data_IF_867993263749
#
_entry.id   IF_867993263749
#
_cell.length_a   1.000
_cell.length_b   1.000
_cell.length_c   1.000
_cell.angle_alpha   90.00
_cell.angle_beta   90.00
_cell.angle_gamma   90.00
#
_symmetry.space_group_name_H-M   'P 1'
#
loop_
_entity.id
_entity.type
_entity.pdbx_description
1 polymer ?
#
# COMPACT_ATOMS: atom_id res chain seq x y z
N UNK A 1 99.05 0.08 -11.50
CA UNK A 1 99.36 -0.69 -10.41
C UNK A 1 98.10 0.10 -9.81
N UNK A 2 97.27 -1.28 -9.07
CA UNK A 2 96.41 -1.31 -8.16
C UNK A 2 95.10 -0.60 -8.04
N UNK A 3 93.68 -0.57 -7.91
CA UNK A 3 93.42 -1.84 -7.57
C UNK A 3 91.54 -1.08 -7.66
N UNK A 4 90.55 -2.09 -8.22
CA UNK A 4 89.11 -2.38 -7.82
C UNK A 4 88.88 -1.51 -6.06
N UNK A 5 87.55 -0.72 -6.06
CA UNK A 5 86.19 -1.11 -5.35
C UNK A 5 85.16 -0.15 -5.77
N UNK A 6 84.09 -0.91 -6.72
CA UNK A 6 83.13 -1.89 -5.83
C UNK A 6 81.84 -0.87 -5.13
N UNK A 7 80.86 -1.30 -5.62
CA UNK A 7 79.37 -1.16 -5.44
C UNK A 7 79.13 -0.29 -4.36
N UNK A 8 77.83 -0.06 -4.96
CA UNK A 8 76.17 -0.38 -4.05
C UNK A 8 75.41 0.50 -4.86
N UNK A 9 74.61 0.00 -5.96
CA UNK A 9 73.21 -0.50 -5.33
C UNK A 9 72.55 0.77 -4.64
N UNK A 10 71.22 0.98 -5.70
CA UNK A 10 70.67 1.76 -4.89
C UNK A 10 69.16 2.16 -5.91
N UNK A 11 68.56 1.55 -7.10
CA UNK A 11 67.40 1.68 -7.66
C UNK A 11 66.57 1.75 -6.57
N UNK A 12 66.09 2.82 -5.80
CA UNK A 12 64.99 2.99 -5.18
C UNK A 12 63.60 3.63 -6.51
N UNK A 13 63.69 2.24 -7.09
CA UNK A 13 62.13 2.73 -7.42
C UNK A 13 60.92 2.63 -5.78
N UNK A 14 60.59 3.76 -5.57
CA UNK A 14 59.34 3.86 -4.80
C UNK A 14 58.32 3.66 -5.44
N UNK A 15 58.47 1.89 -5.93
CA UNK A 15 56.97 1.71 -5.76
C UNK A 15 55.98 1.98 -5.02
N UNK A 16 55.81 3.24 -4.84
CA UNK A 16 54.35 3.30 -3.64
C UNK A 16 53.94 2.64 -4.20
N UNK A 17 53.12 1.68 -2.71
CA UNK A 17 51.59 0.72 -2.87
C UNK A 17 50.73 2.40 -2.84
N UNK A 18 50.22 2.69 -3.89
CA UNK A 18 49.02 3.36 -4.32
C UNK A 18 47.80 1.96 -3.91
N UNK A 19 47.18 2.43 -2.81
CA UNK A 19 46.13 1.29 -2.25
C UNK A 19 45.12 1.68 -3.31
N UNK A 20 44.62 0.36 -4.14
CA UNK A 20 43.67 0.81 -4.82
C UNK A 20 42.46 1.58 -4.32
N UNK A 21 42.36 0.90 -2.99
CA UNK A 21 41.59 1.70 -2.08
C UNK A 21 41.27 3.17 -1.63
N UNK A 22 42.47 3.80 -1.81
CA UNK A 22 42.67 5.27 -1.39
C UNK A 22 41.79 6.03 -3.28
N UNK A 23 41.50 5.78 -4.07
CA UNK A 23 40.85 6.46 -4.64
C UNK A 23 39.04 6.65 -5.02
N UNK A 24 38.78 5.35 -3.69
CA UNK A 24 37.06 5.20 -3.29
C UNK A 24 37.07 5.71 -1.87
N UNK A 25 38.18 5.78 -0.95
CA UNK A 25 38.80 5.99 0.26
C UNK A 25 38.42 7.41 -0.01
N UNK A 26 39.25 7.91 -0.79
CA UNK A 26 39.03 9.29 -1.09
C UNK A 26 37.94 9.89 -1.61
N UNK A 27 37.19 9.41 -2.41
CA UNK A 27 36.41 10.02 -3.16
C UNK A 27 34.83 10.11 -1.96
N UNK A 28 35.03 8.64 -0.44
CA UNK A 28 34.14 9.17 0.62
C UNK A 28 34.36 10.11 1.34
N UNK A 29 35.36 10.03 1.86
CA UNK A 29 36.37 11.18 2.78
C UNK A 29 35.78 12.69 2.21
N UNK A 30 36.03 12.85 0.66
CA UNK A 30 36.04 14.22 -0.40
C UNK A 30 34.18 14.49 -0.25
N UNK A 31 33.79 13.18 -0.02
CA UNK A 31 32.34 13.49 -0.22
C UNK A 31 31.94 13.05 -1.70
N UNK A 32 32.71 13.42 -2.66
CA UNK A 32 32.50 12.71 -4.17
C UNK A 32 31.96 11.75 -4.58
N UNK A 33 31.12 11.32 -4.28
CA UNK A 33 30.36 9.62 -4.10
C UNK A 33 29.27 10.61 -5.82
N UNK A 34 29.45 9.53 -7.21
CA UNK A 34 28.04 9.74 -7.58
C UNK A 34 27.14 9.75 -7.09
N UNK A 35 25.95 10.54 -6.88
CA UNK A 35 24.76 10.98 -6.13
C UNK A 35 24.08 11.35 -7.55
N UNK A 36 22.45 10.85 -7.33
CA UNK A 36 21.85 11.52 -8.10
C UNK A 36 21.09 12.32 -7.47
N UNK A 37 21.45 13.74 -7.63
CA UNK A 37 20.77 14.85 -6.77
C UNK A 37 19.57 14.84 -7.63
N UNK A 38 18.38 14.72 -7.40
CA UNK A 38 16.85 15.03 -7.98
C UNK A 38 16.81 16.02 -7.77
N UNK A 39 16.82 17.04 -8.62
CA UNK A 39 15.95 18.70 -8.83
C UNK A 39 14.51 18.67 -8.48
N UNK A 40 13.51 18.80 -7.31
CA UNK A 40 12.41 19.05 -7.74
C UNK A 40 11.69 20.29 -8.57
N UNK A 41 12.06 20.28 -9.66
CA UNK A 41 11.79 20.84 -10.30
C UNK A 41 10.54 21.57 -10.61
N UNK A 42 9.59 22.47 -10.26
CA UNK A 42 7.91 22.33 -10.52
C UNK A 42 7.41 21.76 -11.54
N UNK A 43 8.04 21.95 -12.65
CA UNK A 43 7.60 20.88 -14.01
C UNK A 43 7.90 19.13 -14.00
N UNK A 44 8.60 19.37 -12.84
CA UNK A 44 8.57 17.56 -12.55
C UNK A 44 7.28 16.99 -11.63
N UNK A 45 6.75 18.01 -11.00
CA UNK A 45 6.06 17.88 -9.98
C UNK A 45 4.77 17.13 -10.58
N UNK A 46 4.42 18.76 -11.19
CA UNK A 46 3.48 18.72 -12.13
C UNK A 46 3.10 17.60 -13.62
N UNK A 47 4.10 17.18 -13.93
CA UNK A 47 4.07 15.72 -14.89
C UNK A 47 3.59 14.77 -14.23
N UNK A 48 4.31 14.55 -12.73
CA UNK A 48 3.97 13.69 -11.74
C UNK A 48 2.92 13.42 -11.56
N UNK A 49 2.15 14.48 -10.57
CA UNK A 49 0.56 14.65 -10.50
C UNK A 49 -0.63 14.50 -11.87
N UNK A 50 0.23 15.07 -13.43
CA UNK A 50 -0.80 14.73 -13.98
C UNK A 50 -0.85 12.94 -14.87
N UNK A 51 0.69 12.25 -14.61
CA UNK A 51 0.29 10.97 -14.62
C UNK A 51 -0.42 10.36 -14.01
N UNK A 52 0.16 10.34 -12.30
CA UNK A 52 -0.93 10.08 -11.45
C UNK A 52 -2.74 10.11 -12.14
N UNK A 53 -2.77 11.54 -11.98
CA UNK A 53 -4.03 11.80 -12.14
C UNK A 53 -4.88 10.77 -13.39
N UNK A 54 -3.89 10.68 -14.78
CA UNK A 54 -4.39 9.88 -16.06
C UNK A 54 -4.51 8.49 -15.60
N UNK A 55 -4.20 7.79 -14.34
CA UNK A 55 -4.27 6.83 -14.31
C UNK A 55 -5.52 6.46 -12.88
N UNK A 56 -5.71 7.39 -12.21
CA UNK A 56 -6.33 7.29 -11.09
C UNK A 56 -7.43 7.26 -10.92
N UNK A 57 -7.85 8.50 -12.08
CA UNK A 57 -9.61 9.02 -12.46
C UNK A 57 -10.21 7.49 -12.78
N UNK A 58 -9.08 6.88 -14.06
CA UNK A 58 -10.46 5.88 -14.93
C UNK A 58 -10.20 4.66 -14.27
N UNK A 59 -8.94 4.17 -13.20
CA UNK A 59 -8.98 3.50 -11.91
C UNK A 59 -10.25 3.88 -11.27
N UNK A 60 -10.74 4.83 -10.76
CA UNK A 60 -11.11 5.30 -9.61
C UNK A 60 -12.54 5.06 -10.09
N UNK A 61 -12.72 5.42 -11.50
CA UNK A 61 -14.41 5.35 -12.13
C UNK A 61 -14.96 3.51 -12.19
N UNK A 62 -13.94 2.76 -12.40
CA UNK A 62 -14.30 1.39 -12.74
C UNK A 62 -14.46 0.97 -11.21
N UNK A 63 -13.24 1.33 -10.22
CA UNK A 63 -14.16 1.04 -8.57
C UNK A 63 -15.13 1.29 -8.53
N UNK A 64 -15.75 2.61 -8.73
CA UNK A 64 -16.92 3.39 -8.99
C UNK A 64 -18.12 2.62 -8.99
N UNK A 65 -17.73 2.25 -10.60
CA UNK A 65 -18.80 1.18 -11.48
C UNK A 65 -19.08 -0.27 -10.95
N UNK A 66 -17.84 -0.49 -10.55
CA UNK A 66 -18.29 -1.97 -9.26
C UNK A 66 -18.53 -1.97 -7.85
N UNK A 67 -18.86 -0.81 -7.49
CA UNK A 67 -19.09 -0.29 -6.25
C UNK A 67 -20.47 -0.40 -6.12
N UNK A 68 -21.32 0.65 -6.87
CA UNK A 68 -22.50 0.64 -6.90
C UNK A 68 -23.15 -0.15 -7.84
N UNK A 69 -22.83 -1.58 -8.87
CA UNK A 69 -23.01 -2.71 -9.45
C UNK A 69 -23.64 -3.36 -8.03
N UNK A 70 -23.21 -3.89 -6.93
CA UNK A 70 -23.25 -3.96 -5.85
C UNK A 70 -24.25 -4.04 -5.02
N UNK A 71 -25.47 -4.25 -4.86
CA UNK A 71 -26.60 -3.73 -4.06
C UNK A 71 -26.51 -4.25 -2.51
N UNK A 72 -26.77 -3.76 -1.57
CA UNK A 72 -26.71 -4.40 0.21
C UNK A 72 -28.07 -4.49 0.83
N UNK A 73 -28.34 -6.02 0.52
CA UNK A 73 -29.75 -6.09 1.14
C UNK A 73 -29.39 -6.32 2.30
N UNK A 74 -29.98 -4.94 3.32
CA UNK A 74 -29.84 -4.90 5.07
C UNK A 74 -30.96 -5.55 5.03
N UNK A 75 -31.23 -6.57 5.94
CA UNK A 75 -32.15 -7.37 6.80
C UNK A 75 -31.94 -7.06 8.10
N UNK A 76 -33.16 -6.29 8.76
CA UNK A 76 -33.13 -5.95 10.09
C UNK A 76 -34.31 -7.28 10.73
N UNK A 77 -33.62 -8.39 11.82
CA UNK A 77 -34.19 -8.91 12.28
C UNK A 77 -35.81 -8.67 13.31
N UNK A 78 -35.45 -6.83 13.89
CA UNK A 78 -36.02 -6.23 14.89
C UNK A 78 -37.59 -5.81 14.19
N UNK A 79 -37.61 -5.58 12.87
CA UNK A 79 -38.52 -4.77 12.08
C UNK A 79 -39.29 -5.73 10.92
N UNK A 80 -38.21 -6.41 10.46
CA UNK A 80 -38.79 -7.35 9.21
C UNK A 80 -39.70 -8.47 10.17
N UNK A 81 -39.28 -8.87 11.32
CA UNK A 81 -39.64 -10.52 12.16
C UNK A 81 -40.72 -9.97 12.84
N UNK A 82 -40.66 -8.66 13.41
CA UNK A 82 -41.61 -8.47 14.56
C UNK A 82 -43.26 -7.58 13.93
N UNK A 83 -44.06 -9.03 14.25
CA UNK A 83 -45.56 -8.83 13.94
C UNK A 83 -46.19 -7.00 14.54
N UNK A 84 -46.69 -6.46 13.65
CA UNK A 84 -47.02 -4.93 14.17
C UNK A 84 -47.66 -4.84 15.42
N UNK A 85 -48.53 -5.49 15.74
CA UNK A 85 -49.10 -5.69 17.11
C UNK A 85 -48.45 -5.18 18.30
N UNK A 86 -46.80 -6.30 17.86
CA UNK A 86 -45.76 -6.25 19.23
C UNK A 86 -44.41 -5.04 18.59
N UNK A 87 -44.78 -4.62 17.21
CA UNK A 87 -43.48 -3.15 17.54
C UNK A 87 -43.41 -2.07 18.39
N UNK A 88 -44.60 -1.80 19.23
CA UNK A 88 -44.33 -0.88 20.29
C UNK A 88 -44.01 -1.36 21.44
N UNK A 89 -43.80 -3.01 21.65
CA UNK A 89 -43.56 -3.86 22.74
C UNK A 89 -42.87 -5.50 22.05
N UNK A 90 -41.67 -5.36 21.35
CA UNK A 90 -40.76 -5.99 20.84
C UNK A 90 -40.74 -7.20 22.43
N UNK A 91 -40.76 -7.31 23.42
CA UNK A 91 -40.26 -8.02 24.47
C UNK A 91 -41.31 -8.68 24.94
N UNK A 92 -42.70 -8.37 24.39
CA UNK A 92 -43.57 -9.01 25.00
C UNK A 92 -43.87 -10.26 23.60
N UNK A 93 -43.08 -9.72 22.66
CA UNK A 93 -43.28 -10.67 21.14
C UNK A 93 -42.25 -11.88 21.74
N UNK A 94 -40.62 -11.16 22.04
CA UNK A 94 -39.64 -12.20 22.48
C UNK A 94 -39.83 -13.29 23.29
N UNK A 95 -40.47 -12.88 24.41
CA UNK A 95 -40.96 -13.55 25.61
C UNK A 95 -41.99 -14.82 25.53
N UNK A 96 -42.85 -14.92 24.84
CA UNK A 96 -43.71 -15.29 23.97
C UNK A 96 -43.13 -16.26 23.43
N UNK A 97 -43.82 -17.90 23.81
CA UNK A 97 -42.78 -18.94 23.59
C UNK A 97 -44.50 -19.80 23.22
N UNK A 98 -45.47 -19.21 22.82
CA UNK A 98 -46.51 -19.61 21.85
C UNK A 98 -46.62 -19.47 20.49
N UNK A 99 -45.93 -18.10 20.49
CA UNK A 99 -45.79 -17.71 19.16
C UNK A 99 -44.81 -17.89 18.22
N UNK A 100 -44.62 -18.70 17.19
CA UNK A 100 -43.64 -18.89 16.43
C UNK A 100 -41.76 -17.75 15.99
N UNK A 101 -41.31 -17.89 16.11
CA UNK A 101 -40.48 -17.30 15.82
C UNK A 101 -39.34 -16.84 14.25
N UNK A 102 -40.10 -18.10 13.75
CA UNK A 102 -39.63 -18.19 12.55
C UNK A 102 -39.97 -17.35 11.57
N UNK A 103 -38.82 -16.87 11.03
CA UNK A 103 -38.73 -15.38 10.26
C UNK A 103 -38.43 -16.14 9.02
N UNK A 104 -39.19 -15.79 7.53
CA UNK A 104 -38.07 -16.34 6.39
C UNK A 104 -38.65 -14.84 5.76
N UNK A 105 -37.61 -14.56 5.26
CA UNK A 105 -37.91 -13.32 3.82
C UNK A 105 -37.13 -13.51 2.81
N UNK A 106 -38.36 -12.87 1.65
CA UNK A 106 -38.01 -13.38 0.58
C UNK A 106 -37.39 -11.65 0.33
N UNK A 107 -36.26 -11.49 -0.49
CA UNK A 107 -35.86 -10.94 -1.42
C UNK A 107 -35.82 -11.07 -3.05
N UNK A 108 -36.45 -10.33 -3.91
CA UNK A 108 -36.35 -10.36 -5.33
C UNK A 108 -34.43 -9.86 -5.70
N UNK A 109 -33.33 -10.55 -6.41
CA UNK A 109 -32.55 -9.78 -6.29
C UNK A 109 -31.72 -10.30 -8.42
N UNK A 110 -32.16 -9.11 -8.30
CA UNK A 110 -32.14 -8.42 -9.58
C UNK A 110 -30.39 -8.13 -10.06
N UNK A 111 -29.39 -7.76 -9.19
CA UNK A 111 -27.89 -7.48 -9.59
C UNK A 111 -27.57 -8.72 -8.28
N UNK A 112 -25.73 -8.26 -8.72
CA UNK A 112 -25.02 -9.09 -7.70
C UNK A 112 -25.29 -7.97 -6.13
N UNK A 113 -25.48 -9.14 -5.18
CA UNK A 113 -25.70 -8.74 -4.05
C UNK A 113 -24.98 -9.38 -2.94
N UNK A 114 -24.81 -9.04 -1.89
CA UNK A 114 -24.19 -9.11 -0.91
C UNK A 114 -25.67 -9.14 0.58
N UNK A 115 -25.29 -10.64 1.30
CA UNK A 115 -26.40 -10.45 2.09
C UNK A 115 -25.68 -10.21 3.14
N UNK A 116 -26.17 -9.52 4.42
CA UNK A 116 -25.01 -9.02 5.21
C UNK A 116 -26.55 -9.36 6.69
N UNK A 117 -26.57 -10.14 7.20
CA UNK A 117 -26.81 -10.65 8.46
C UNK A 117 -26.24 -9.97 9.71
N UNK A 118 -26.95 -8.95 10.08
CA UNK A 118 -26.66 -8.24 11.31
C UNK A 118 -26.68 -9.36 12.29
N UNK A 119 -25.98 -9.73 13.28
CA UNK A 119 -26.78 -10.68 14.72
C UNK A 119 -26.77 -9.01 15.92
N UNK A 120 -27.34 -8.96 16.82
CA UNK A 120 -27.53 -8.47 17.89
C UNK A 120 -26.38 -8.07 18.66
#
# INVERSE_FOLDING_TARGET
MDEASTSASGAATRRGFVPARSGVFYRFTQQNLPAWKPAMTPGCIIAMFLIIGIIFIPFGLLCLQTSNHIAEIIYRYDVDCVPDAYRGNRQAYIKDSSISKNCTLEAKVDRYVIVVRLPV
#
